data_IF_430217151251
#
_entry.id   IF_430217151251
#
_cell.length_a   1.000
_cell.length_b   1.000
_cell.length_c   1.000
_cell.angle_alpha   90.00
_cell.angle_beta   90.00
_cell.angle_gamma   90.00
#
_symmetry.space_group_name_H-M   'P 1'
#
loop_
_entity.id
_entity.type
_entity.pdbx_description
1 polymer ?
#
# COMPACT_ATOMS: atom_id res chain seq x y z
N UNK A 1 -12.13 1.69 64.35
CA UNK A 1 -11.42 0.92 63.64
C UNK A 1 -12.50 0.68 62.50
N UNK A 2 -12.21 1.14 61.49
CA UNK A 2 -13.02 1.40 59.80
C UNK A 2 -13.03 0.47 59.28
N UNK A 3 -14.42 0.07 59.30
CA UNK A 3 -14.79 -0.94 58.30
C UNK A 3 -14.71 -0.73 57.15
N UNK A 4 -13.98 -1.62 56.22
CA UNK A 4 -13.80 -1.38 54.99
C UNK A 4 -14.96 -2.17 54.08
N UNK A 5 -16.13 -1.30 53.45
CA UNK A 5 -17.15 -0.90 52.85
C UNK A 5 -16.62 -2.19 52.07
N UNK A 6 -17.40 -3.20 52.08
CA UNK A 6 -17.80 -4.34 50.89
C UNK A 6 -18.25 -3.79 49.49
N UNK A 7 -17.65 -3.26 49.04
CA UNK A 7 -18.20 -2.55 47.72
C UNK A 7 -18.53 -3.71 46.42
N UNK A 8 -19.66 -3.76 47.10
CA UNK A 8 -20.78 -5.21 45.92
C UNK A 8 -20.06 -4.90 44.33
N UNK A 9 -20.18 -6.18 44.16
CA UNK A 9 -19.30 -6.45 43.02
C UNK A 9 -19.84 -5.84 41.85
N UNK A 10 -21.20 -5.28 41.81
CA UNK A 10 -21.74 -4.62 40.95
C UNK A 10 -21.70 -3.32 40.77
N UNK A 11 -21.69 -2.98 42.27
CA UNK A 11 -20.37 -1.43 42.06
C UNK A 11 -19.27 -1.38 42.04
N UNK A 12 -18.43 -2.46 41.56
CA UNK A 12 -16.97 -2.25 41.13
C UNK A 12 -17.63 -2.44 39.95
N UNK A 13 -18.11 -3.13 39.31
CA UNK A 13 -18.41 -3.17 37.76
C UNK A 13 -18.50 -1.72 37.46
N UNK A 14 -19.63 -1.24 37.93
CA UNK A 14 -20.39 -0.03 37.27
C UNK A 14 -19.35 1.07 37.60
N UNK A 15 -18.40 1.12 38.37
CA UNK A 15 -17.32 2.10 38.68
C UNK A 15 -16.28 1.76 37.19
N UNK A 16 -15.78 0.34 37.04
CA UNK A 16 -15.09 0.03 35.93
C UNK A 16 -15.17 0.23 34.58
N UNK A 17 -16.37 0.33 34.67
CA UNK A 17 -17.45 0.66 33.14
C UNK A 17 -17.10 2.04 33.00
N UNK A 18 -17.82 3.08 34.11
CA UNK A 18 -17.59 4.81 34.33
C UNK A 18 -16.36 4.76 33.85
N UNK A 19 -14.98 4.05 34.19
CA UNK A 19 -13.49 4.66 33.90
C UNK A 19 -13.50 4.36 32.46
N UNK A 20 -13.53 3.00 32.55
CA UNK A 20 -13.34 2.68 30.48
C UNK A 20 -14.54 3.84 29.81
N UNK A 21 -15.23 3.87 29.85
CA UNK A 21 -15.99 5.28 29.23
C UNK A 21 -15.22 6.56 29.21
N UNK A 22 -14.92 6.56 30.04
CA UNK A 22 -14.01 8.08 30.06
C UNK A 22 -12.36 7.91 29.98
N UNK A 23 -12.01 7.07 29.78
CA UNK A 23 -10.76 6.27 29.38
C UNK A 23 -10.98 6.14 27.64
N UNK A 24 -12.19 5.85 27.09
CA UNK A 24 -12.80 5.64 25.57
C UNK A 24 -12.75 7.33 25.04
N UNK A 25 -13.62 8.27 25.99
CA UNK A 25 -13.66 9.13 25.59
C UNK A 25 -12.00 10.19 25.54
N UNK A 26 -11.11 9.88 26.44
CA UNK A 26 -10.00 10.81 26.51
C UNK A 26 -8.96 9.98 25.08
N UNK A 27 -9.04 9.11 24.98
CA UNK A 27 -8.48 8.16 23.60
C UNK A 27 -9.18 9.21 22.38
N UNK A 28 -10.28 8.97 22.41
CA UNK A 28 -10.91 9.64 20.61
C UNK A 28 -10.14 11.15 20.99
N UNK A 29 -10.54 12.11 21.65
CA UNK A 29 -9.88 13.31 22.16
C UNK A 29 -8.32 13.54 21.62
N UNK A 30 -7.42 12.36 21.99
CA UNK A 30 -6.42 12.69 22.18
C UNK A 30 -6.07 12.12 20.11
N UNK A 31 -6.58 11.20 20.12
CA UNK A 31 -6.09 10.70 18.23
C UNK A 31 -6.96 11.56 17.51
N UNK A 32 -7.90 12.69 17.40
CA UNK A 32 -8.45 13.78 16.92
C UNK A 32 -7.02 14.52 17.46
N UNK A 33 -6.58 15.15 18.51
CA UNK A 33 -5.33 16.44 18.72
C UNK A 33 -4.30 16.09 17.76
N UNK A 34 -4.19 14.71 17.57
CA UNK A 34 -2.68 13.97 16.98
C UNK A 34 -2.95 14.14 15.86
N UNK A 35 -4.62 14.10 15.34
CA UNK A 35 -4.76 14.11 13.71
C UNK A 35 -4.34 15.47 12.85
N UNK A 36 -4.74 16.28 14.28
CA UNK A 36 -5.07 18.12 13.84
C UNK A 36 -3.53 18.33 13.62
N UNK A 37 -2.76 17.88 14.68
CA UNK A 37 -1.37 18.00 14.75
C UNK A 37 -0.56 17.78 13.22
N UNK A 38 -0.71 16.15 13.19
CA UNK A 38 -0.30 15.80 11.69
C UNK A 38 -0.92 16.20 10.03
N UNK A 39 -1.93 16.61 10.44
CA UNK A 39 -2.48 17.68 9.56
C UNK A 39 -2.04 18.73 8.96
N UNK A 40 -1.48 19.80 10.58
CA UNK A 40 -0.85 21.03 10.52
C UNK A 40 0.89 21.18 9.94
N UNK A 41 1.22 19.79 10.69
CA UNK A 41 2.34 19.72 10.10
C UNK A 41 2.57 19.28 8.72
N UNK A 42 2.00 18.45 8.20
CA UNK A 42 1.83 18.32 6.55
C UNK A 42 1.54 19.51 5.50
N UNK A 43 0.78 20.46 6.19
CA UNK A 43 0.60 21.80 5.88
C UNK A 43 1.81 22.67 5.29
N UNK A 44 2.26 22.59 6.81
CA UNK A 44 3.89 23.24 6.72
C UNK A 44 4.94 22.46 6.08
N UNK A 45 5.22 21.26 5.55
CA UNK A 45 5.64 20.34 5.53
C UNK A 45 5.57 20.82 3.55
N UNK A 46 4.51 21.43 3.23
CA UNK A 46 3.89 21.37 1.82
C UNK A 46 4.92 22.92 1.30
N UNK A 47 4.74 23.75 2.37
CA UNK A 47 5.07 24.95 2.16
C UNK A 47 6.79 24.94 2.58
N UNK A 48 7.10 24.50 3.27
CA UNK A 48 8.69 24.39 3.38
C UNK A 48 9.49 23.73 2.06
N UNK A 49 8.99 22.51 1.03
CA UNK A 49 8.91 21.91 0.54
C UNK A 49 9.26 22.92 -0.68
N UNK A 50 8.13 23.65 -0.93
CA UNK A 50 8.10 24.93 -1.85
C UNK A 50 9.23 25.87 -2.09
N UNK A 51 9.23 25.95 -0.58
CA UNK A 51 10.41 26.76 -0.27
C UNK A 51 11.61 26.18 -0.79
N UNK A 52 12.37 25.37 -0.23
CA UNK A 52 13.43 24.93 -0.20
C UNK A 52 13.67 24.18 -1.72
N UNK A 53 12.56 23.52 -2.52
CA UNK A 53 12.86 24.11 -3.88
C UNK A 53 13.59 25.35 -4.57
N UNK A 54 12.89 26.19 -4.46
CA UNK A 54 13.06 27.67 -4.47
C UNK A 54 14.62 27.98 -4.23
N UNK A 55 14.87 27.79 -3.11
CA UNK A 55 16.20 28.38 -2.91
C UNK A 55 17.23 27.19 -2.91
N UNK A 56 17.52 25.70 -2.98
CA UNK A 56 18.32 24.98 -2.83
C UNK A 56 18.33 23.90 -4.38
N UNK A 57 17.33 24.30 -5.06
CA UNK A 57 17.16 23.57 -6.24
C UNK A 57 16.75 22.12 -6.00
N UNK A 58 16.31 21.02 -7.09
CA UNK A 58 15.68 19.52 -7.23
C UNK A 58 16.86 18.97 -6.22
N UNK A 59 16.36 18.20 -5.33
CA UNK A 59 16.80 17.41 -4.79
C UNK A 59 17.30 17.54 -3.73
N UNK A 60 17.16 18.77 -2.78
CA UNK A 60 17.66 19.21 -1.87
C UNK A 60 16.77 19.10 -0.50
N UNK A 61 15.31 18.75 -1.27
CA UNK A 61 14.21 18.23 -0.03
C UNK A 61 14.49 17.48 0.94
N UNK A 62 15.20 16.29 0.58
CA UNK A 62 15.37 15.08 1.02
C UNK A 62 16.71 15.02 1.87
N UNK A 63 17.08 16.01 1.66
CA UNK A 63 18.56 16.37 2.90
C UNK A 63 18.17 17.50 4.03
N UNK A 64 17.50 18.26 3.40
CA UNK A 64 16.36 19.06 4.33
C UNK A 64 15.83 18.44 5.11
N UNK A 65 15.15 17.51 4.44
CA UNK A 65 13.55 16.85 5.78
C UNK A 65 14.47 15.77 6.61
N UNK A 66 15.83 15.41 5.98
CA UNK A 66 16.55 14.71 7.00
C UNK A 66 17.60 15.37 8.43
N UNK A 67 17.63 16.50 7.97
CA UNK A 67 18.37 17.37 9.15
C UNK A 67 17.09 18.08 9.98
N UNK A 68 15.68 18.36 9.51
CA UNK A 68 14.85 19.31 10.08
C UNK A 68 13.91 18.65 10.54
N UNK A 69 13.40 17.33 10.21
CA UNK A 69 12.27 16.91 10.64
C UNK A 69 12.58 15.15 11.26
N UNK A 70 12.07 14.90 12.24
CA UNK A 70 12.49 14.05 13.59
C UNK A 70 11.95 12.36 12.64
N UNK A 71 10.66 12.83 12.28
CA UNK A 71 10.47 11.41 11.61
C UNK A 71 10.75 11.08 10.10
N UNK A 72 10.32 9.75 9.38
CA UNK A 72 10.70 8.93 8.58
C UNK A 72 10.40 10.39 7.10
N UNK A 73 11.25 9.81 6.03
CA UNK A 73 10.73 10.92 4.75
C UNK A 73 9.20 10.03 4.30
N UNK A 74 8.43 8.90 4.89
CA UNK A 74 7.31 8.13 4.76
C UNK A 74 6.26 8.86 5.23
N UNK A 75 6.60 9.33 6.63
CA UNK A 75 5.92 9.71 7.45
C UNK A 75 5.31 11.26 7.12
N UNK A 76 6.64 12.04 6.58
CA UNK A 76 6.40 13.58 6.18
C UNK A 76 5.34 13.87 5.16
N UNK A 77 5.67 12.10 3.92
CA UNK A 77 5.07 11.97 2.86
C UNK A 77 3.23 11.99 3.56
N UNK A 78 2.78 11.02 4.52
CA UNK A 78 1.80 10.99 4.54
C UNK A 78 1.08 12.44 5.50
N UNK A 79 1.92 12.84 5.68
CA UNK A 79 1.44 14.07 6.55
C UNK A 79 1.03 15.31 5.57
N UNK A 80 1.88 15.42 4.30
CA UNK A 80 1.82 16.12 3.29
C UNK A 80 0.59 15.50 2.57
N UNK A 81 0.04 14.15 2.12
CA UNK A 81 -1.19 13.76 1.65
C UNK A 81 -2.83 14.48 2.68
N UNK A 82 -2.53 14.00 4.01
CA UNK A 82 -3.20 14.20 4.71
C UNK A 82 -3.82 15.72 4.41
N UNK A 83 -3.10 16.51 4.66
CA UNK A 83 -2.97 18.29 4.23
C UNK A 83 -3.65 18.23 2.78
N UNK A 84 -3.30 17.98 1.69
CA UNK A 84 -4.03 17.57 0.49
C UNK A 84 -5.34 16.84 0.35
N UNK A 85 -5.48 16.30 1.51
CA UNK A 85 -6.96 15.46 1.13
C UNK A 85 -7.92 16.02 1.94
N UNK A 86 -7.50 17.10 3.01
CA UNK A 86 -8.80 17.28 3.96
C UNK A 86 -8.54 18.91 4.30
N UNK A 87 -9.26 19.83 3.38
CA UNK A 87 -9.51 20.99 3.47
C UNK A 87 -9.40 21.89 4.59
N UNK A 88 -10.72 20.82 5.89
CA UNK A 88 -10.68 21.41 6.91
C UNK A 88 -10.13 20.40 8.07
N UNK A 89 -9.64 20.99 9.27
CA UNK A 89 -9.36 20.20 9.86
C UNK A 89 -10.88 20.01 10.88
N UNK A 90 -11.56 20.76 11.14
CA UNK A 90 -13.16 20.40 11.72
C UNK A 90 -13.61 18.73 11.48
N UNK A 91 -12.85 18.26 9.90
CA UNK A 91 -13.66 17.19 9.57
C UNK A 91 -12.76 15.80 10.18
N UNK A 92 -11.70 16.14 10.83
CA UNK A 92 -11.05 14.83 11.28
C UNK A 92 -11.44 14.61 13.01
N UNK A 93 -12.42 15.43 13.20
CA UNK A 93 -13.30 15.34 14.63
C UNK A 93 -14.11 14.66 14.36
N UNK A 94 -13.89 13.27 15.32
CA UNK A 94 -14.83 12.04 15.46
C UNK A 94 -14.89 11.23 14.12
N UNK A 95 -13.73 11.20 13.43
CA UNK A 95 -13.19 9.66 13.38
C UNK A 95 -12.70 8.77 13.54
N UNK A 96 -12.97 7.57 13.67
CA UNK A 96 -12.71 6.70 14.29
C UNK A 96 -11.12 6.80 13.58
N UNK A 97 -10.00 5.73 14.25
CA UNK A 97 -8.55 4.83 13.96
C UNK A 97 -8.54 4.88 12.38
N UNK A 98 -9.39 3.42 12.34
CA UNK A 98 -10.31 2.96 11.02
C UNK A 98 -10.31 3.91 10.05
N UNK A 99 -11.28 4.87 9.95
CA UNK A 99 -11.17 5.83 8.99
C UNK A 99 -10.26 6.81 8.52
N UNK A 100 -9.90 7.16 9.99
CA UNK A 100 -8.64 8.47 9.58
C UNK A 100 -7.48 7.30 8.48
N UNK A 101 -7.07 6.35 8.92
CA UNK A 101 -6.21 5.53 8.29
C UNK A 101 -6.67 5.43 6.84
N UNK A 102 -7.82 4.89 7.22
CA UNK A 102 -8.53 4.89 5.46
C UNK A 102 -7.79 5.56 4.59
N UNK A 103 -8.57 6.66 4.92
CA UNK A 103 -8.45 7.94 4.11
C UNK A 103 -7.02 8.75 3.92
N UNK A 104 -5.52 8.05 4.72
CA UNK A 104 -4.51 8.35 4.45
C UNK A 104 -4.11 7.48 3.35
N UNK A 105 -4.78 6.10 3.56
CA UNK A 105 -4.60 5.09 2.10
C UNK A 105 -3.09 3.99 3.03
N UNK A 106 -3.36 4.26 4.41
CA UNK A 106 -2.40 3.38 5.14
C UNK A 106 -3.34 1.95 5.16
N UNK A 107 -2.86 1.36 4.73
CA UNK A 107 -3.68 -0.23 4.46
C UNK A 107 -3.70 -0.58 6.33
N UNK A 108 -5.60 -0.58 6.99
CA UNK A 108 -5.46 -0.89 7.94
C UNK A 108 -6.06 -2.51 7.82
N UNK A 109 -6.27 -3.29 7.12
CA UNK A 109 -6.04 -4.48 7.05
C UNK A 109 -5.01 -4.86 7.85
N UNK A 110 -5.20 -5.78 8.97
CA UNK A 110 -4.30 -6.47 9.69
C UNK A 110 -3.52 -7.46 8.56
N UNK A 111 -1.82 -6.57 9.20
CA UNK A 111 -1.11 -7.28 8.37
C UNK A 111 -1.42 -8.98 8.62
N UNK A 112 -2.00 -9.47 7.58
CA UNK A 112 -1.75 -11.37 7.35
C UNK A 112 -0.84 -11.47 6.94
N UNK A 113 -0.05 -12.09 7.63
CA UNK A 113 1.29 -13.06 7.54
C UNK A 113 0.98 -12.90 6.12
N UNK A 114 1.25 -12.35 4.85
CA UNK A 114 0.99 -12.75 3.45
C UNK A 114 1.29 -14.07 3.46
N UNK A 115 -0.12 -15.01 3.48
CA UNK A 115 0.09 -16.32 2.50
C UNK A 115 0.75 -16.07 1.62
N UNK A 116 1.93 -17.01 2.01
CA UNK A 116 3.36 -17.11 1.21
C UNK A 116 2.26 -17.35 -0.21
N UNK A 117 1.54 -16.73 -0.72
CA UNK A 117 1.57 -16.74 -2.57
C UNK A 117 2.94 -17.14 -3.17
N UNK A 118 3.01 -18.43 -3.02
CA UNK A 118 3.64 -19.09 -4.35
C UNK A 118 3.81 -18.60 -5.27
N UNK A 119 3.78 -17.82 -6.00
CA UNK A 119 4.25 -16.61 -7.14
C UNK A 119 4.92 -17.89 -8.18
N UNK A 120 4.15 -18.61 -8.83
CA UNK A 120 4.93 -19.98 -9.43
C UNK A 120 5.73 -18.75 -10.09
N UNK A 121 7.33 -19.34 -10.26
CA UNK A 121 7.96 -18.60 -10.92
C UNK A 121 7.58 -18.72 -12.57
N UNK A 122 7.29 -17.80 -13.12
CA UNK A 122 6.76 -17.42 -14.80
C UNK A 122 8.26 -18.58 -15.07
N UNK A 123 7.49 -19.36 -15.92
CA UNK A 123 8.27 -20.22 -17.16
C UNK A 123 9.42 -19.35 -17.46
N UNK A 124 11.24 -19.83 -17.64
CA UNK A 124 12.10 -18.84 -18.26
C UNK A 124 11.86 -18.33 -19.19
N UNK A 125 11.12 -19.05 -20.21
CA UNK A 125 10.93 -18.33 -21.36
C UNK A 125 9.93 -17.20 -21.56
N UNK A 126 9.00 -16.87 -20.76
CA UNK A 126 8.61 -15.70 -20.54
C UNK A 126 9.37 -14.68 -20.08
N UNK A 127 10.23 -15.13 -19.22
CA UNK A 127 11.11 -14.02 -18.89
C UNK A 127 11.97 -13.26 -19.70
N UNK A 128 12.84 -14.76 -20.52
CA UNK A 128 13.81 -14.49 -21.37
C UNK A 128 12.97 -13.36 -22.40
N UNK A 129 11.58 -13.76 -22.67
CA UNK A 129 10.87 -13.31 -23.59
C UNK A 129 10.59 -11.51 -23.43
N UNK A 130 10.57 -11.80 -22.44
CA UNK A 130 10.03 -9.65 -21.74
C UNK A 130 11.35 -9.05 -21.52
N UNK A 131 12.54 -9.56 -21.33
CA UNK A 131 13.90 -8.93 -21.15
C UNK A 131 14.20 -8.88 -22.28
N UNK A 132 13.87 -9.56 -23.80
CA UNK A 132 14.50 -9.40 -25.13
C UNK A 132 13.56 -8.29 -25.28
N UNK A 133 12.17 -8.46 -25.42
CA UNK A 133 11.18 -7.05 -25.81
C UNK A 133 11.73 -6.01 -25.24
N UNK A 134 12.31 -6.00 -24.20
CA UNK A 134 12.91 -4.85 -23.46
C UNK A 134 13.92 -4.29 -23.84
N UNK A 135 14.90 -5.03 -24.40
CA UNK A 135 16.25 -4.73 -25.09
C UNK A 135 15.90 -3.85 -26.15
N UNK A 136 15.10 -4.86 -27.63
CA UNK A 136 14.64 -4.28 -28.30
C UNK A 136 13.69 -3.18 -28.44
N UNK A 137 12.93 -2.72 -27.85
CA UNK A 137 12.29 -1.73 -27.59
C UNK A 137 12.82 0.06 -27.17
N UNK A 138 14.50 -0.52 -26.50
CA UNK A 138 15.31 0.19 -26.05
C UNK A 138 16.20 0.73 -27.59
N UNK A 139 16.70 -0.46 -27.89
CA UNK A 139 16.95 -0.32 -29.58
C UNK A 139 16.69 0.47 -30.24
N UNK A 140 15.17 -0.06 -30.67
CA UNK A 140 14.60 0.60 -31.77
C UNK A 140 14.38 1.99 -31.56
N UNK A 141 14.71 2.48 -29.87
CA UNK A 141 14.85 4.02 -29.84
C UNK A 141 15.78 4.61 -30.47
N UNK A 142 17.16 3.83 -30.47
CA UNK A 142 18.39 4.58 -30.64
C UNK A 142 18.89 4.70 -32.04
N UNK A 143 18.22 3.32 -33.02
CA UNK A 143 18.80 3.28 -34.26
C UNK A 143 17.41 3.14 -35.29
N UNK A 144 17.35 5.11 -36.00
CA UNK A 144 16.39 4.82 -37.10
C UNK A 144 17.03 4.48 -38.34
N UNK A 145 17.90 4.10 -38.44
CA UNK A 145 18.60 3.25 -40.15
C UNK A 145 17.79 1.74 -40.27
N UNK A 146 17.30 2.19 -41.72
CA UNK A 146 16.89 0.92 -42.51
C UNK A 146 17.58 -0.18 -42.99
N UNK A 147 19.04 -0.27 -42.62
CA UNK A 147 19.95 -1.75 -43.06
C UNK A 147 20.07 -1.75 -41.67
N UNK A 148 20.03 -1.27 -40.98
CA UNK A 148 20.44 -2.51 -39.48
C UNK A 148 18.87 -3.26 -39.32
N UNK A 149 17.76 -2.88 -40.14
CA UNK A 149 16.51 -3.70 -39.05
C UNK A 149 16.23 -4.96 -39.92
N UNK A 150 17.63 -4.96 -41.20
CA UNK A 150 17.19 -6.57 -42.09
C UNK A 150 17.87 -7.53 -41.39
N UNK A 151 19.68 -6.77 -40.83
CA UNK A 151 20.48 -8.30 -39.91
C UNK A 151 19.93 -7.94 -38.68
N UNK A 152 18.66 -7.52 -37.96
CA UNK A 152 18.36 -8.02 -36.97
C UNK A 152 17.04 -8.77 -37.11
N UNK A 153 16.71 -8.75 -38.24
CA UNK A 153 15.28 -9.86 -39.11
C UNK A 153 16.24 -10.63 -38.71
N UNK A 154 17.10 -11.19 -39.65
CA UNK A 154 17.80 -12.32 -39.45
C UNK A 154 18.46 -13.06 -38.22
N UNK A 155 19.07 -12.46 -37.28
CA UNK A 155 19.51 -12.89 -36.00
C UNK A 155 18.15 -13.04 -35.09
N UNK A 156 17.03 -12.52 -35.14
CA UNK A 156 16.09 -12.73 -34.77
C UNK A 156 15.48 -13.66 -34.93
N UNK A 157 15.48 -14.22 -36.18
CA UNK A 157 15.06 -15.52 -36.46
C UNK A 157 15.39 -16.50 -36.12
N UNK A 158 16.67 -16.84 -35.77
CA UNK A 158 17.10 -17.80 -35.46
C UNK A 158 17.00 -18.31 -33.68
N UNK A 159 16.62 -16.64 -33.48
CA UNK A 159 16.27 -16.38 -32.12
C UNK A 159 14.83 -17.38 -31.75
N UNK A 160 13.80 -17.36 -32.67
CA UNK A 160 12.54 -17.24 -32.52
C UNK A 160 12.53 -19.18 -32.60
N UNK A 161 13.64 -19.41 -33.72
CA UNK A 161 13.33 -20.75 -33.33
C UNK A 161 13.67 -21.35 -32.30
N UNK A 162 14.95 -20.97 -31.69
CA UNK A 162 14.97 -21.72 -30.45
C UNK A 162 13.81 -21.36 -29.17
N UNK A 163 13.25 -20.59 -29.26
CA UNK A 163 12.10 -20.13 -28.38
C UNK A 163 10.89 -21.05 -28.73
N UNK A 164 10.74 -21.19 -29.79
CA UNK A 164 9.52 -22.14 -30.45
C UNK A 164 9.61 -23.57 -30.56
N UNK A 165 11.16 -24.12 -30.38
CA UNK A 165 11.15 -24.89 -29.91
C UNK A 165 10.70 -25.78 -28.30
N UNK A 166 11.50 -24.63 -27.43
CA UNK A 166 11.18 -24.70 -26.18
C UNK A 166 9.62 -24.17 -25.65
N UNK A 167 8.73 -23.65 -26.54
CA UNK A 167 7.09 -23.24 -26.00
C UNK A 167 6.76 -24.95 -26.42
N UNK A 168 7.09 -25.80 -27.84
CA UNK A 168 6.28 -26.95 -28.48
C UNK A 168 6.77 -28.01 -26.92
N UNK A 169 8.10 -28.03 -26.70
CA UNK A 169 8.63 -28.99 -25.51
C UNK A 169 7.65 -28.96 -24.16
N UNK A 170 7.36 -27.18 -23.90
CA UNK A 170 6.50 -27.21 -22.71
C UNK A 170 5.06 -27.40 -22.63
N UNK A 171 4.66 -27.00 -23.51
CA UNK A 171 3.42 -27.63 -24.05
C UNK A 171 3.28 -29.25 -24.17
N UNK A 172 4.05 -29.92 -24.36
CA UNK A 172 3.78 -31.57 -24.58
C UNK A 172 3.81 -32.01 -23.55
N UNK A 173 4.99 -31.30 -22.04
CA UNK A 173 4.53 -31.49 -20.46
C UNK A 173 3.12 -31.55 -19.69
N UNK A 174 2.62 -30.50 -20.23
CA UNK A 174 1.30 -30.10 -19.76
C UNK A 174 0.24 -31.18 -19.34
N UNK A 175 0.07 -32.21 -18.49
CA UNK A 175 -0.82 -32.98 -17.92
C UNK A 175 -1.86 -31.83 -17.33
N UNK A 176 -3.31 -32.37 -17.74
CA UNK A 176 -4.17 -31.64 -17.94
C UNK A 176 -4.58 -31.22 -16.44
N UNK A 177 -4.57 -29.50 -16.43
CA UNK A 177 -5.19 -29.02 -15.36
C UNK A 177 -6.50 -29.10 -15.38
N UNK A 178 -6.97 -30.01 -14.63
CA UNK A 178 -8.70 -30.62 -14.34
C UNK A 178 -8.74 -29.58 -13.26
N UNK A 179 -9.48 -28.32 -13.92
CA UNK A 179 -10.40 -27.20 -12.99
C UNK A 179 -11.50 -27.72 -12.84
N UNK A 180 -11.68 -28.30 -11.37
CA UNK A 180 -12.62 -28.47 -10.71
C UNK A 180 -13.56 -26.88 -10.71
N UNK A 181 -15.03 -26.62 -11.01
CA UNK A 181 -15.88 -25.79 -10.76
C UNK A 181 -16.06 -25.55 -9.60
N UNK A 182 -15.67 -24.25 -8.64
CA UNK A 182 -16.26 -24.73 -8.11
C UNK A 182 -17.19 -23.80 -7.65
N UNK A 183 -18.44 -24.75 -6.91
CA UNK A 183 -19.76 -24.54 -6.36
C UNK A 183 -19.88 -23.32 -6.25
N UNK A 184 -21.19 -22.97 -6.91
CA UNK A 184 -21.47 -21.23 -5.76
C UNK A 184 -21.91 -21.43 -4.53
N UNK A 185 -21.58 -20.95 -3.41
CA UNK A 185 -22.33 -20.76 -2.23
C UNK A 185 -23.94 -21.13 -2.37
N UNK A 186 -24.19 -21.86 -1.46
CA UNK A 186 -25.82 -22.37 -0.81
C UNK A 186 -26.15 -20.77 0.32
N UNK A 187 -27.09 -20.01 -1.17
CA UNK A 187 -27.61 -18.82 -0.45
C UNK A 187 -28.57 -19.41 0.26
N UNK A 188 -29.18 -19.90 1.39
CA UNK A 188 -30.37 -20.05 2.26
C UNK A 188 -30.59 -18.66 2.88
N UNK A 189 -32.05 -18.18 2.34
CA UNK A 189 -32.40 -16.73 2.60
C UNK A 189 -33.73 -17.65 3.14
N UNK A 190 -33.59 -17.31 4.57
CA UNK A 190 -34.72 -17.18 5.61
C UNK A 190 -34.96 -16.48 5.80
N UNK A 191 -36.77 -16.73 5.24
CA UNK A 191 -37.88 -15.50 6.08
C UNK A 191 -38.50 -16.23 6.86
N UNK A 192 -38.32 -15.53 8.06
CA UNK A 192 -39.13 -15.73 8.91
C UNK A 192 -39.70 -14.19 9.41
N UNK A 193 -40.81 -14.47 9.60
CA UNK A 193 -42.49 -13.65 9.67
C UNK A 193 -42.51 -12.85 10.88
#
# INVERSE_FOLDING_TARGET
MKSAAVTSAAAEINRLHADACRFAADSRNALTCALQCAWRAGQLLVAEKKRVQRSMGAGAWLQWLDRNFEGTVRTAQRYMRLAASVSDSAFLRGLSIRQAYLRLGIATEPKSRAETVTVAMLPDYIRLTTRLLRVLRQEAGSRRNPNDSAVLREDLAELYRLLRRLFETANNSTVPVSIRPCAPPDRKIAYAG
#
